data_IF_093968195266
#
_entry.id   IF_093968195266
#
_cell.length_a   1.000
_cell.length_b   1.000
_cell.length_c   1.000
_cell.angle_alpha   90.00
_cell.angle_beta   90.00
_cell.angle_gamma   90.00
#
_symmetry.space_group_name_H-M   'P 1'
#
loop_
_entity.id
_entity.type
_entity.pdbx_description
1 polymer ?
#
# COMPACT_ATOMS: atom_id res chain seq x y z
N UNK A 1 -10.96 9.19 -1.72
CA UNK A 1 -11.49 8.11 -2.07
C UNK A 1 -11.94 7.78 -0.51
N UNK A 2 -13.25 6.71 -0.65
CA UNK A 2 -13.61 6.23 0.49
C UNK A 2 -13.61 4.68 0.45
N UNK A 3 -12.09 3.90 1.38
CA UNK A 3 -12.14 2.81 1.02
C UNK A 3 -12.60 1.93 2.38
N UNK A 4 -12.97 0.84 1.63
CA UNK A 4 -13.35 -0.46 2.84
C UNK A 4 -12.08 -1.48 3.04
N UNK A 5 -11.70 -1.34 4.59
CA UNK A 5 -10.57 -1.71 5.01
C UNK A 5 -11.16 -2.79 5.83
N UNK A 6 -12.59 -3.53 5.92
CA UNK A 6 -12.97 -4.27 6.58
C UNK A 6 -13.28 -3.72 8.22
N UNK A 7 -13.04 -2.47 8.42
CA UNK A 7 -13.63 -1.76 9.66
C UNK A 7 -15.39 -1.90 9.65
N UNK A 8 -15.83 -1.19 10.82
CA UNK A 8 -16.99 -0.93 10.84
C UNK A 8 -17.50 0.04 9.89
N UNK A 9 -16.82 0.80 9.56
CA UNK A 9 -17.24 2.30 8.60
C UNK A 9 -15.90 2.55 7.40
N UNK A 10 -15.71 2.50 6.27
CA UNK A 10 -14.87 3.16 5.26
C UNK A 10 -14.13 4.21 5.47
N UNK A 11 -12.42 3.94 5.42
CA UNK A 11 -11.48 4.79 5.40
C UNK A 11 -11.28 6.21 4.31
N UNK A 12 -11.76 7.15 4.77
CA UNK A 12 -11.31 8.37 3.84
C UNK A 12 -9.71 8.22 3.57
N UNK A 13 -9.22 8.43 2.21
CA UNK A 13 -8.15 7.89 1.78
C UNK A 13 -7.98 9.22 0.67
N UNK A 14 -6.91 10.23 0.87
CA UNK A 14 -6.53 10.91 -0.43
C UNK A 14 -4.90 11.02 -0.95
N UNK A 15 -5.77 10.22 -2.30
CA UNK A 15 -4.57 10.34 -3.46
C UNK A 15 -4.40 11.06 -4.33
N UNK A 16 -2.80 10.70 -4.18
CA UNK A 16 -1.87 12.02 -5.71
C UNK A 16 -2.35 11.42 -7.04
N UNK A 17 -2.54 10.57 -7.20
CA UNK A 17 -2.75 9.27 -8.65
C UNK A 17 -3.91 10.04 -9.74
N UNK A 18 -4.21 11.30 -9.51
CA UNK A 18 -5.33 11.92 -10.71
C UNK A 18 -4.33 11.89 -11.96
N UNK A 19 -3.12 11.88 -12.11
CA UNK A 19 -2.30 12.54 -13.30
C UNK A 19 -2.05 10.27 -13.58
N UNK A 20 -1.45 9.37 -12.97
CA UNK A 20 -1.54 8.46 -13.22
C UNK A 20 -2.45 7.20 -13.23
N UNK A 21 -3.84 7.52 -12.87
CA UNK A 21 -4.67 6.38 -12.82
C UNK A 21 -6.00 7.23 -13.33
N UNK A 22 -6.46 6.78 -14.50
CA UNK A 22 -8.19 7.56 -14.54
C UNK A 22 -9.07 7.23 -13.76
N UNK A 23 -9.92 7.58 -13.36
CA UNK A 23 -11.03 7.49 -12.22
C UNK A 23 -11.62 6.50 -12.23
N UNK A 24 -11.48 6.20 -13.45
CA UNK A 24 -12.83 4.89 -13.63
C UNK A 24 -11.96 3.52 -13.69
N UNK A 25 -11.15 3.79 -13.14
CA UNK A 25 -10.01 2.42 -12.87
C UNK A 25 -9.87 2.65 -11.35
N UNK A 26 -10.20 3.53 -10.83
CA UNK A 26 -10.05 3.40 -9.36
C UNK A 26 -11.62 3.22 -8.59
N UNK A 27 -12.42 3.09 -9.14
CA UNK A 27 -14.10 2.34 -8.85
C UNK A 27 -13.73 0.74 -8.77
N UNK A 28 -14.21 0.39 -7.71
CA UNK A 28 -14.06 -1.25 -7.09
C UNK A 28 -12.74 -1.42 -7.29
N UNK A 29 -11.61 -0.63 -7.23
CA UNK A 29 -10.28 -1.26 -7.51
C UNK A 29 -9.91 -1.85 -5.73
N UNK A 30 -9.74 -3.25 -6.09
CA UNK A 30 -9.05 -3.75 -4.72
C UNK A 30 -7.32 -2.55 -4.46
N UNK A 31 -7.15 -2.59 -3.24
CA UNK A 31 -5.75 -1.89 -2.98
C UNK A 31 -4.88 -2.10 -1.77
N UNK A 32 -3.61 -2.00 -1.28
CA UNK A 32 -3.31 -2.57 -0.47
C UNK A 32 -3.18 -0.49 0.03
N UNK A 33 -3.39 -0.79 1.66
CA UNK A 33 -3.22 0.23 2.40
C UNK A 33 -2.11 0.19 3.50
N UNK A 34 -1.93 1.15 3.63
CA UNK A 34 -0.87 1.59 4.77
C UNK A 34 -1.43 2.00 5.84
N UNK A 35 -2.38 1.31 7.23
CA UNK A 35 -3.09 2.30 7.84
C UNK A 35 -2.89 2.21 9.21
N UNK A 36 -1.60 2.49 9.75
CA UNK A 36 -0.95 3.11 11.10
C UNK A 36 -0.27 4.16 10.59
N UNK A 37 -0.34 5.15 9.59
CA UNK A 37 0.11 6.23 9.67
C UNK A 37 -0.47 7.22 10.28
N UNK A 38 -0.06 8.46 11.23
CA UNK A 38 -0.55 9.38 11.53
C UNK A 38 -1.86 10.14 10.84
N UNK A 39 -2.85 10.39 10.75
CA UNK A 39 -4.03 10.81 9.64
C UNK A 39 -3.21 12.37 9.55
N UNK A 40 -3.24 12.45 8.30
CA UNK A 40 -2.81 13.55 8.07
C UNK A 40 -4.18 14.68 6.82
N UNK A 41 -3.79 15.75 7.11
CA UNK A 41 -4.81 16.73 6.30
C UNK A 41 -3.75 17.07 5.04
N UNK A 42 -4.74 17.04 3.82
CA UNK A 42 -4.44 17.20 2.40
C UNK A 42 -5.93 17.99 2.08
N UNK A 43 -5.08 19.23 1.46
CA UNK A 43 -6.32 19.91 1.28
C UNK A 43 -7.53 20.31 1.90
N UNK A 44 -7.51 20.60 2.79
CA UNK A 44 -8.28 20.35 3.89
C UNK A 44 -9.20 19.07 4.63
N UNK A 45 -8.94 17.79 3.64
CA UNK A 45 -9.63 16.43 4.30
C UNK A 45 -8.67 15.57 4.55
N UNK A 46 -9.00 15.49 5.61
CA UNK A 46 -8.36 14.29 6.53
C UNK A 46 -7.97 12.69 5.71
N UNK A 47 -6.82 12.46 5.61
CA UNK A 47 -6.18 11.24 4.86
C UNK A 47 -6.24 10.32 6.17
N UNK A 48 -6.75 9.35 6.35
CA UNK A 48 -6.80 8.35 7.38
C UNK A 48 -6.08 6.92 7.06
N UNK A 49 -5.34 7.03 5.25
CA UNK A 49 -4.48 5.73 5.06
C UNK A 49 -3.46 6.44 4.11
N UNK A 50 -2.87 5.48 3.15
CA UNK A 50 -2.46 5.87 2.19
C UNK A 50 -2.28 4.50 1.16
N UNK A 51 -2.38 4.94 0.06
CA UNK A 51 -2.54 3.92 -0.86
C UNK A 51 -0.88 3.10 -1.43
N UNK A 52 -0.52 2.08 -1.34
CA UNK A 52 0.41 1.89 -1.66
C UNK A 52 0.88 1.31 -3.24
N UNK A 53 1.89 2.13 -3.80
CA UNK A 53 1.78 2.04 -5.00
C UNK A 53 3.63 1.66 -5.63
N UNK A 54 3.45 0.86 -6.18
CA UNK A 54 4.98 1.50 -7.18
C UNK A 54 5.48 2.55 -8.16
N UNK A 55 6.49 3.10 -7.71
CA UNK A 55 6.59 4.48 -8.45
C UNK A 55 8.14 4.99 -8.96
N UNK A 56 8.26 5.40 -10.05
CA UNK A 56 9.19 5.83 -10.83
C UNK A 56 9.15 7.74 -10.99
N UNK A 57 10.16 8.17 -11.40
CA UNK A 57 10.15 9.85 -11.52
C UNK A 57 9.27 9.49 -12.69
N UNK A 58 8.76 8.63 -13.58
CA UNK A 58 7.91 8.48 -14.82
C UNK A 58 6.40 8.14 -14.60
N UNK A 59 6.83 6.83 -13.83
CA UNK A 59 5.35 6.30 -13.84
C UNK A 59 4.84 5.71 -12.59
N UNK A 60 3.37 5.90 -12.26
CA UNK A 60 3.34 5.46 -10.61
C UNK A 60 1.88 3.77 -11.25
N UNK A 61 2.16 2.92 -10.39
CA UNK A 61 1.36 1.57 -10.50
C UNK A 61 0.95 1.62 -8.93
N UNK A 62 -0.39 1.45 -9.07
CA UNK A 62 -1.20 0.95 -7.52
C UNK A 62 -0.94 -0.78 -7.48
N UNK A 63 -0.34 -1.39 -6.37
CA UNK A 63 -0.25 -2.52 -6.03
C UNK A 63 -1.50 -3.12 -5.92
N UNK A 64 -1.28 -4.53 -7.57
CA UNK A 64 -3.19 -5.36 -6.72
C UNK A 64 -2.68 -5.82 -6.02
N UNK A 65 -3.42 -6.98 -4.73
CA UNK A 65 -3.01 -7.52 -4.08
C UNK A 65 -3.80 -9.13 -4.39
N UNK A 66 -3.50 -10.07 -4.50
CA UNK A 66 -3.45 -11.34 -5.22
C UNK A 66 -5.17 -11.66 -5.27
N UNK A 67 -5.57 -12.44 -6.10
CA UNK A 67 -6.82 -13.17 -6.24
C UNK A 67 -7.63 -13.35 -4.99
N UNK A 68 -8.52 -13.42 -4.59
CA UNK A 68 -9.63 -13.39 -3.29
C UNK A 68 -9.64 -12.98 -2.23
N UNK A 69 -8.36 -11.83 -2.45
CA UNK A 69 -8.18 -10.79 -1.24
C UNK A 69 -9.67 -10.36 -0.93
N UNK A 70 -9.99 -9.87 0.08
CA UNK A 70 -11.38 -9.10 0.73
C UNK A 70 -10.43 -7.85 1.95
N UNK A 71 -11.10 -6.86 1.84
CA UNK A 71 -11.07 -5.82 2.77
C UNK A 71 -10.87 -6.65 4.21
N UNK A 72 -9.88 -5.90 4.74
CA UNK A 72 -9.43 -6.00 6.15
C UNK A 72 -8.41 -7.26 6.17
N UNK A 73 -7.91 -8.00 4.37
CA UNK A 73 -6.86 -8.99 4.97
C UNK A 73 -5.67 -8.19 4.96
N UNK A 74 -4.93 -9.20 5.70
CA UNK A 74 -3.40 -8.29 6.13
C UNK A 74 -2.19 -8.50 5.18
N UNK A 75 -1.57 -8.07 4.93
CA UNK A 75 -0.24 -8.25 4.63
C UNK A 75 0.74 -8.34 5.24
N UNK A 76 1.51 -9.95 5.43
CA UNK A 76 2.64 -9.81 7.01
C UNK A 76 3.30 -10.92 5.89
N UNK A 77 4.34 -10.64 6.62
CA UNK A 77 6.09 -11.53 6.40
C UNK A 77 6.16 -12.47 7.50
N UNK A 78 6.36 -13.66 7.35
CA UNK A 78 6.88 -14.27 7.88
C UNK A 78 8.23 -14.34 8.24
N UNK A 79 9.22 -13.80 7.51
CA UNK A 79 10.58 -13.60 7.75
C UNK A 79 10.88 -12.49 8.78
N UNK A 80 9.63 -11.39 9.00
CA UNK A 80 9.97 -10.54 9.62
C UNK A 80 8.83 -10.60 10.88
N UNK A 81 8.60 -11.51 11.49
CA UNK A 81 7.39 -11.17 12.80
C UNK A 81 7.38 -10.20 13.65
N UNK A 82 6.41 -9.58 13.96
CA UNK A 82 5.91 -8.75 14.78
C UNK A 82 4.33 -8.57 14.75
N UNK A 83 3.90 -7.49 15.78
CA UNK A 83 2.68 -6.67 15.62
C UNK A 83 3.05 -5.16 15.46
N UNK A 84 2.24 -4.80 14.03
CA UNK A 84 2.35 -3.36 13.85
C UNK A 84 1.90 -1.86 14.93
N UNK A 85 2.47 -1.20 14.75
CA UNK A 85 2.49 0.06 15.93
C UNK A 85 0.95 0.10 15.64
N UNK A 86 0.40 0.68 16.71
CA UNK A 86 -1.13 1.33 16.46
C UNK A 86 -1.49 2.85 15.90
N UNK A 87 -0.15 3.55 16.12
CA UNK A 87 0.46 4.49 15.02
C UNK A 87 1.61 4.96 15.22
N UNK A 88 1.90 4.91 13.67
CA UNK A 88 3.28 5.27 13.52
C UNK A 88 3.87 6.76 13.87
N UNK A 89 4.57 6.32 15.18
CA UNK A 89 5.17 8.04 15.19
C UNK A 89 6.09 8.77 14.71
N UNK A 90 5.37 9.49 13.91
CA UNK A 90 6.41 10.30 13.27
C UNK A 90 7.60 11.01 13.20
N UNK A 91 7.70 11.59 14.59
CA UNK A 91 9.36 12.01 15.07
C UNK A 91 10.40 10.46 15.16
N UNK A 92 9.81 9.57 15.18
CA UNK A 92 10.60 7.86 15.34
C UNK A 92 11.18 7.89 13.32
N UNK A 93 10.20 8.41 12.44
CA UNK A 93 10.63 8.12 11.09
C UNK A 93 10.89 6.70 10.83
N UNK A 94 10.20 5.98 11.28
CA UNK A 94 9.97 4.72 11.11
C UNK A 94 9.72 4.31 9.94
N UNK A 95 8.84 4.74 9.00
CA UNK A 95 8.57 4.60 7.52
C UNK A 95 9.37 5.18 6.65
N UNK A 96 10.03 6.28 6.89
CA UNK A 96 11.23 6.28 6.26
C UNK A 96 12.72 5.56 6.20
N UNK A 97 12.53 5.02 7.19
CA UNK A 97 14.08 3.73 7.35
C UNK A 97 13.59 2.59 6.73
N UNK A 98 11.71 2.29 6.69
CA UNK A 98 11.62 0.48 6.58
C UNK A 98 11.35 1.24 4.64
N UNK A 99 11.10 2.63 4.46
CA UNK A 99 10.43 2.92 2.69
C UNK A 99 12.25 2.37 1.56
N UNK A 100 12.85 2.63 1.94
CA UNK A 100 13.91 2.64 1.03
C UNK A 100 14.16 0.76 0.68
N UNK A 101 13.75 0.10 1.54
CA UNK A 101 13.85 -1.36 1.36
C UNK A 101 12.60 -2.24 0.57
N UNK A 102 11.21 -1.11 0.58
CA UNK A 102 10.16 -1.53 -0.02
C UNK A 102 10.87 -1.46 -1.59
N UNK A 103 10.42 -2.51 -2.64
CA UNK A 103 10.81 -2.46 -3.72
C UNK A 103 9.78 -3.63 -4.69
N UNK A 104 9.35 -3.26 -5.87
CA UNK A 104 9.43 -4.45 -6.93
C UNK A 104 10.41 -5.40 -7.20
N UNK A 105 10.22 -6.54 -7.23
CA UNK A 105 11.38 -7.40 -7.84
C UNK A 105 11.35 -7.75 -9.39
N UNK A 106 12.47 -8.36 -10.17
CA UNK A 106 12.35 -8.58 -11.71
C UNK A 106 10.95 -9.04 -11.75
N UNK A 107 9.65 -10.08 -11.58
CA UNK A 107 8.75 -10.28 -11.55
C UNK A 107 7.33 -9.20 -10.92
N UNK A 108 7.78 -8.02 -11.09
CA UNK A 108 6.46 -6.97 -10.28
C UNK A 108 6.41 -7.43 -9.49
N UNK A 109 6.58 -8.46 -8.24
CA UNK A 109 6.27 -8.75 -6.97
C UNK A 109 6.64 -7.99 -6.20
N UNK A 110 5.84 -7.35 -5.26
CA UNK A 110 6.20 -6.44 -4.23
C UNK A 110 6.95 -6.96 -2.76
N UNK A 111 7.84 -6.34 -2.63
CA UNK A 111 8.61 -7.21 -2.07
C UNK A 111 9.31 -6.25 -0.50
N UNK A 112 9.40 -6.39 0.64
CA UNK A 112 10.30 -5.64 1.67
C UNK A 112 11.51 -6.55 1.48
N UNK A 113 13.35 -5.87 1.70
CA UNK A 113 14.33 -6.64 1.60
C UNK A 113 14.37 -7.99 1.25
N UNK A 114 13.41 -8.24 -0.27
CA UNK A 114 13.23 -9.26 -0.91
C UNK A 114 12.19 -10.37 -0.47
N UNK A 115 11.56 -10.33 0.63
CA UNK A 115 10.67 -10.64 1.42
C UNK A 115 9.35 -10.46 0.65
N UNK A 116 8.66 -11.38 0.09
CA UNK A 116 7.15 -10.93 -0.62
C UNK A 116 6.19 -10.09 0.43
N UNK A 117 5.31 -9.38 -0.13
CA UNK A 117 4.46 -8.71 0.11
C UNK A 117 3.26 -10.05 -0.29
N UNK A 118 2.52 -11.02 0.84
CA UNK A 118 1.76 -11.91 1.27
C UNK A 118 0.84 -11.84 1.97
N UNK A 119 -0.84 -11.76 1.30
CA UNK A 119 -1.72 -12.41 1.59
C UNK A 119 -2.15 -13.66 2.25
N UNK A 120 -2.23 -14.10 3.14
CA UNK A 120 -1.59 -16.02 3.58
C UNK A 120 -2.58 -16.47 3.31
N UNK A 121 -1.97 -17.41 2.58
CA UNK A 121 -3.02 -18.41 1.85
C UNK A 121 -3.91 -18.22 0.46
N UNK A 122 -3.43 -16.74 0.10
CA UNK A 122 -3.74 -16.61 -1.41
C UNK A 122 -3.13 -15.89 -2.35
N UNK A 123 -1.76 -15.72 -1.98
CA UNK A 123 -0.59 -15.22 -2.79
C UNK A 123 -0.17 -13.75 -2.18
N UNK A 124 0.73 -13.52 -3.43
CA UNK A 124 1.65 -11.94 -3.13
C UNK A 124 0.97 -11.07 -3.92
N UNK A 125 1.54 -10.10 -3.53
CA UNK A 125 1.06 -8.73 -4.44
C UNK A 125 2.05 -7.77 -5.64
N UNK A 126 1.09 -7.66 -6.28
CA UNK A 126 2.32 -7.24 -7.64
C UNK A 126 1.90 -5.80 -8.29
N UNK A 127 2.72 -5.18 -8.75
CA UNK A 127 2.43 -4.20 -9.74
C UNK A 127 2.11 -4.69 -10.85
N UNK A 128 1.81 -3.88 -11.86
CA UNK A 128 1.50 -4.54 -13.44
C UNK A 128 2.42 -4.26 -14.64
N UNK A 129 3.49 -3.79 -14.40
CA UNK A 129 4.37 -3.65 -15.07
C UNK A 129 5.99 -2.97 -14.46
N UNK A 130 5.72 -2.57 -13.29
CA UNK A 130 6.59 -2.19 -12.76
C UNK A 130 7.82 -2.93 -11.87
N UNK A 131 8.94 -3.55 -12.63
CA UNK A 131 9.87 -4.50 -12.29
C UNK A 131 11.18 -3.58 -11.62
N UNK A 132 11.65 -3.65 -10.04
CA UNK A 132 12.82 -2.81 -9.78
C UNK A 132 12.63 -1.88 -9.60
N UNK A 133 11.04 -1.25 -9.17
CA UNK A 133 10.77 -0.17 -9.35
C UNK A 133 10.71 0.08 -7.00
N UNK A 134 10.57 1.14 -6.76
CA UNK A 134 10.71 1.70 -5.58
C UNK A 134 9.23 1.94 -5.08
N UNK A 135 8.52 1.34 -3.90
CA UNK A 135 7.26 1.23 -3.60
C UNK A 135 7.43 2.56 -2.25
N UNK A 136 5.85 3.21 -2.71
CA UNK A 136 5.56 4.50 -1.66
C UNK A 136 4.21 4.84 -1.40
#
# INVERSE_FOLDING_TARGET
>A
EEVDVGETAPRTVVSGLVNHVPLEQLQNRMVILLCNLKPARMRGVLSQAMVMCASSPEKVEILAPPDGSVPGDRITFDAFPGEPDKELNPKKKVWEQIQPDLYTNDECVATYKGAPFEVKGKGVCRAQTMSNSGIR
#
